data_IF_102604953350
#
_entry.id   IF_102604953350
#
_cell.length_a   1.000
_cell.length_b   1.000
_cell.length_c   1.000
_cell.angle_alpha   90.00
_cell.angle_beta   90.00
_cell.angle_gamma   90.00
#
_symmetry.space_group_name_H-M   'P 1'
#
loop_
_entity.id
_entity.type
_entity.pdbx_description
1 polymer ?
#
# COMPACT_ATOMS: atom_id res chain seq x y z
N UNK A 1 30.02 -20.45 22.20
CA UNK A 1 29.38 -18.94 21.68
C UNK A 1 28.16 -19.99 20.34
N UNK A 2 27.38 -19.56 20.52
CA UNK A 2 26.31 -19.77 19.81
C UNK A 2 26.13 -19.04 18.81
N UNK A 3 25.92 -19.60 18.05
CA UNK A 3 25.39 -19.45 16.21
C UNK A 3 24.18 -18.46 16.65
N UNK A 4 23.80 -17.29 16.17
CA UNK A 4 22.42 -16.62 16.63
C UNK A 4 21.35 -17.60 15.57
N UNK A 5 20.24 -17.59 15.73
CA UNK A 5 19.68 -18.47 15.08
C UNK A 5 19.58 -17.41 13.40
N UNK A 6 19.78 -18.73 12.22
CA UNK A 6 19.48 -17.89 11.03
C UNK A 6 17.59 -17.53 10.87
N UNK A 7 17.46 -16.37 10.81
CA UNK A 7 16.02 -15.36 11.03
C UNK A 7 15.86 -15.92 9.27
N UNK A 8 14.78 -16.49 8.91
CA UNK A 8 14.13 -16.81 7.93
C UNK A 8 13.25 -15.82 7.26
N UNK A 9 13.60 -14.76 6.92
CA UNK A 9 13.04 -13.67 6.87
C UNK A 9 12.18 -13.95 5.26
N UNK A 10 10.69 -13.76 5.07
CA UNK A 10 10.53 -13.83 3.82
C UNK A 10 11.25 -12.79 2.96
N UNK A 11 11.09 -13.18 1.38
CA UNK A 11 12.01 -12.74 0.52
C UNK A 11 10.80 -11.86 -0.82
N UNK A 12 11.06 -10.52 -0.51
CA UNK A 12 10.33 -9.69 -1.57
C UNK A 12 11.02 -9.13 -3.07
N UNK A 13 10.85 -9.39 -3.95
CA UNK A 13 11.00 -8.54 -4.98
C UNK A 13 11.39 -7.42 -5.25
N UNK A 14 11.93 -6.46 -6.44
CA UNK A 14 11.75 -5.08 -6.25
C UNK A 14 10.40 -4.58 -6.43
N UNK A 15 9.39 -5.79 -7.02
CA UNK A 15 7.83 -5.17 -6.93
C UNK A 15 7.32 -6.52 -6.96
N UNK A 16 6.10 -6.12 -6.14
CA UNK A 16 5.49 -7.13 -5.72
C UNK A 16 3.52 -6.64 -6.55
N UNK A 17 2.72 -7.94 -6.57
CA UNK A 17 2.09 -8.06 -6.16
C UNK A 17 0.93 -7.88 -4.53
N UNK A 18 0.36 -6.83 -4.34
CA UNK A 18 -0.44 -6.43 -3.02
C UNK A 18 -1.67 -6.64 -3.59
N UNK A 19 -2.35 -6.38 -2.44
CA UNK A 19 -4.37 -6.35 -2.08
C UNK A 19 -4.50 -5.35 -1.03
N UNK A 20 -5.50 -4.11 -1.40
CA UNK A 20 -5.92 -3.83 -0.37
C UNK A 20 -7.18 -4.05 -0.36
N UNK A 21 -7.87 -5.26 1.24
CA UNK A 21 -9.07 -5.71 0.91
C UNK A 21 -9.85 -4.68 1.36
N UNK A 22 -10.15 -3.92 1.96
CA UNK A 22 -11.03 -3.14 2.29
C UNK A 22 -11.72 -2.24 1.35
N UNK A 23 -10.91 -2.10 0.88
CA UNK A 23 -11.43 -1.65 -0.57
C UNK A 23 -11.38 -2.74 -1.95
N UNK A 24 -11.91 -4.00 -1.54
CA UNK A 24 -12.11 -4.47 -2.88
C UNK A 24 -10.58 -4.61 -3.85
N UNK A 25 -10.23 -4.26 -3.83
CA UNK A 25 -8.33 -4.10 -4.68
C UNK A 25 -7.90 -5.37 -4.05
N UNK A 26 -8.09 -6.18 -4.78
CA UNK A 26 -7.65 -7.86 -5.48
C UNK A 26 -6.13 -7.47 -5.64
N UNK A 27 -5.73 -6.81 -6.52
CA UNK A 27 -4.27 -6.61 -6.98
C UNK A 27 -3.68 -5.58 -7.46
N UNK A 28 -2.70 -4.75 -7.06
CA UNK A 28 -2.20 -4.03 -7.12
C UNK A 28 -0.52 -4.50 -7.64
N UNK A 29 -0.08 -3.24 -9.05
CA UNK A 29 1.65 -3.89 -8.22
C UNK A 29 2.09 -2.61 -7.85
N UNK A 30 2.91 -2.67 -6.63
CA UNK A 30 3.94 -2.17 -5.68
C UNK A 30 5.36 -2.10 -6.37
N UNK A 31 5.61 -0.87 -6.06
CA UNK A 31 7.52 -1.22 -5.94
C UNK A 31 7.26 -0.82 -5.07
N UNK A 32 8.49 -1.97 -4.36
CA UNK A 32 9.27 -1.76 -3.11
C UNK A 32 10.52 -0.76 -3.27
N UNK A 33 10.34 0.34 -2.44
CA UNK A 33 11.07 1.12 -2.74
C UNK A 33 11.62 1.82 -1.04
N UNK A 34 12.85 0.90 -0.99
CA UNK A 34 13.57 1.01 0.03
C UNK A 34 14.04 2.55 -0.01
N UNK A 35 14.33 3.54 -0.51
CA UNK A 35 14.21 4.81 -0.56
C UNK A 35 13.52 5.63 0.31
N UNK A 36 12.44 5.68 0.10
CA UNK A 36 10.67 5.69 0.84
C UNK A 36 10.75 5.39 1.97
N UNK A 37 10.84 6.53 3.11
CA UNK A 37 10.02 5.87 4.45
C UNK A 37 8.69 5.39 4.52
N UNK A 38 7.59 6.22 3.68
CA UNK A 38 6.49 6.05 3.98
C UNK A 38 6.04 5.55 2.43
N UNK A 39 4.50 4.45 2.18
CA UNK A 39 3.85 4.11 1.25
C UNK A 39 3.57 5.16 0.69
N UNK A 40 3.02 4.90 -0.62
CA UNK A 40 2.19 5.44 -1.68
C UNK A 40 1.36 5.04 -2.24
N UNK A 41 0.05 5.36 -2.69
CA UNK A 41 -1.22 5.36 -3.41
C UNK A 41 -1.42 6.44 -4.54
N UNK A 42 -1.14 5.92 -5.92
CA UNK A 42 -1.90 6.47 -6.55
C UNK A 42 -3.67 6.99 -6.24
N UNK A 43 -3.91 8.25 -6.44
CA UNK A 43 -5.68 8.50 -5.98
C UNK A 43 -5.91 9.01 -7.34
N UNK A 44 -6.74 9.19 -8.38
CA UNK A 44 -7.07 9.91 -9.20
C UNK A 44 -7.62 11.10 -8.76
N UNK A 45 -8.62 10.89 -8.17
CA UNK A 45 -9.72 11.92 -7.71
C UNK A 45 -9.73 11.95 -5.94
N UNK A 46 -9.84 12.83 -5.16
CA UNK A 46 -10.10 12.55 -3.55
C UNK A 46 -11.00 13.54 -2.99
N UNK A 47 -11.95 13.56 -2.09
CA UNK A 47 -12.49 14.28 -1.79
C UNK A 47 -13.10 14.07 0.12
N UNK A 48 -12.71 14.75 0.84
CA UNK A 48 -12.70 14.80 2.09
C UNK A 48 -14.08 15.11 2.53
N UNK A 49 -14.77 14.36 3.50
CA UNK A 49 -16.02 14.54 4.43
C UNK A 49 -16.17 14.81 5.62
N UNK A 50 -17.48 14.34 5.74
CA UNK A 50 -17.25 13.99 7.39
C UNK A 50 -18.80 13.19 7.79
N UNK A 51 -18.29 12.11 8.00
CA UNK A 51 -19.24 10.92 8.75
C UNK A 51 -19.13 10.65 10.06
N UNK A 52 -20.50 10.88 10.75
CA UNK A 52 -20.27 10.71 12.07
C UNK A 52 -19.73 12.15 13.14
N UNK A 53 -19.24 12.55 12.80
CA UNK A 53 -18.27 13.63 13.64
C UNK A 53 -17.11 13.29 13.55
N UNK A 54 -16.87 12.08 12.16
CA UNK A 54 -14.85 11.75 11.93
C UNK A 54 -14.84 12.60 10.45
N UNK A 55 -13.67 12.35 10.47
CA UNK A 55 -13.19 13.15 9.44
C UNK A 55 -12.88 11.94 8.21
N UNK A 56 -13.15 11.79 6.72
CA UNK A 56 -13.27 10.91 5.78
C UNK A 56 -12.34 11.28 4.44
N UNK A 57 -12.23 10.56 3.75
CA UNK A 57 -11.90 10.59 2.62
C UNK A 57 -12.44 9.52 1.23
N UNK A 58 -12.89 10.39 0.43
CA UNK A 58 -13.50 9.37 -0.89
C UNK A 58 -11.96 9.45 -1.55
N UNK A 59 -11.92 8.70 -2.03
CA UNK A 59 -10.90 8.66 -3.22
C UNK A 59 -10.50 7.88 -4.31
N UNK A 60 -10.27 8.15 -5.60
CA UNK A 60 -10.45 7.17 -6.70
C UNK A 60 -9.13 6.11 -6.55
N UNK A 61 -8.83 4.68 -6.84
CA UNK A 61 -8.11 4.21 -7.70
C UNK A 61 -7.91 3.47 -8.90
N UNK A 62 -7.04 4.07 -9.56
CA UNK A 62 -6.87 3.00 -10.94
C UNK A 62 -6.00 2.18 -10.69
N UNK A 63 -6.79 0.20 -10.83
CA UNK A 63 -5.71 -0.61 -10.38
C UNK A 63 -4.89 -1.44 -11.79
N UNK A 64 -5.23 -0.92 -12.81
CA UNK A 64 -4.51 -1.39 -14.31
C UNK A 64 -3.49 -0.55 -14.71
N UNK A 65 -2.32 -0.77 -15.48
CA UNK A 65 -1.61 0.13 -16.38
C UNK A 65 -1.37 0.26 -17.72
N UNK A 66 -2.43 -0.73 -17.78
CA UNK A 66 -2.22 -0.60 -19.61
C UNK A 66 -3.63 -0.67 -20.40
N UNK A 67 -5.18 -0.81 -19.57
CA UNK A 67 -6.47 -0.67 -20.54
C UNK A 67 -6.58 0.47 -19.39
N UNK A 68 -7.96 1.09 -20.15
CA UNK A 68 -8.65 1.44 -19.30
C UNK A 68 -9.13 0.87 -17.83
N UNK A 69 -8.19 1.17 -16.54
CA UNK A 69 -8.37 0.82 -15.52
C UNK A 69 -9.52 0.79 -14.69
N UNK A 70 -10.03 -0.52 -14.30
CA UNK A 70 -10.87 -0.41 -13.51
C UNK A 70 -10.90 0.50 -12.64
N UNK A 71 -11.27 1.82 -11.80
CA UNK A 71 -11.70 3.06 -11.12
C UNK A 71 -12.40 1.83 -10.23
N UNK A 72 -12.11 2.94 -8.93
CA UNK A 72 -12.26 1.72 -7.95
C UNK A 72 -12.27 3.10 -6.59
N UNK A 73 -14.00 3.50 -6.07
CA UNK A 73 -13.93 4.65 -5.61
C UNK A 73 -13.50 3.80 -3.90
N UNK A 74 -13.08 4.76 -3.56
CA UNK A 74 -12.36 3.65 -1.84
C UNK A 74 -12.89 4.86 -0.88
N UNK A 75 -13.49 4.48 0.35
CA UNK A 75 -13.42 5.68 1.60
C UNK A 75 -13.10 5.09 3.25
N UNK A 76 -12.30 5.90 3.24
CA UNK A 76 -11.25 5.67 4.65
C UNK A 76 -11.07 6.65 5.51
N UNK A 77 -11.42 6.58 7.02
CA UNK A 77 -11.12 8.06 7.37
C UNK A 77 -9.77 8.24 7.63
N UNK A 78 -9.39 9.42 7.65
CA UNK A 78 -8.62 10.21 7.76
C UNK A 78 -7.39 10.15 9.27
N UNK A 79 -6.37 9.44 8.68
CA UNK A 79 -5.51 9.23 10.07
C UNK A 79 -4.37 10.57 10.41
N UNK A 80 -3.98 11.16 9.42
CA UNK A 80 -3.18 12.13 9.18
C UNK A 80 -3.11 13.18 8.25
N UNK A 81 -2.37 14.20 8.03
CA UNK A 81 -2.07 14.68 7.29
C UNK A 81 -0.65 15.48 7.23
N UNK A 82 0.47 15.02 6.07
CA UNK A 82 1.92 15.02 6.20
C UNK A 82 2.38 15.69 5.61
N UNK A 83 3.39 16.34 5.58
CA UNK A 83 4.46 16.75 4.45
C UNK A 83 5.33 15.89 3.66
N UNK A 84 5.53 15.44 2.60
CA UNK A 84 6.17 14.45 1.99
C UNK A 84 6.80 15.04 0.92
N UNK A 85 8.32 15.05 1.32
CA UNK A 85 9.12 15.20 -0.23
C UNK A 85 9.74 14.17 -1.07
N UNK A 86 9.36 14.36 -2.27
CA UNK A 86 9.51 13.50 -3.74
C UNK A 86 11.65 13.90 -3.35
N UNK A 87 12.10 12.90 -4.33
CA UNK A 87 13.45 13.17 -4.95
C UNK A 87 14.07 14.22 -5.64
N UNK A 88 13.08 14.81 -5.87
CA UNK A 88 13.00 16.23 -6.62
C UNK A 88 12.90 17.56 -5.70
N UNK A 89 12.97 17.60 -4.03
CA UNK A 89 12.81 18.19 -2.84
C UNK A 89 11.29 19.24 -2.79
N UNK A 90 10.44 18.38 -3.86
CA UNK A 90 9.21 19.27 -3.98
C UNK A 90 8.27 18.71 -2.59
N UNK A 91 7.85 19.20 -2.28
CA UNK A 91 7.00 19.19 -0.79
C UNK A 91 5.51 19.03 -1.06
N UNK A 92 4.87 18.27 -0.73
CA UNK A 92 3.14 17.90 -0.32
C UNK A 92 3.00 17.62 0.70
N UNK A 93 1.85 18.03 1.11
CA UNK A 93 0.56 17.73 2.01
C UNK A 93 -0.09 16.75 2.09
N UNK A 94 0.11 15.79 2.14
CA UNK A 94 -1.05 14.62 1.55
C UNK A 94 -1.88 13.85 2.91
N UNK A 95 -2.97 13.57 2.32
CA UNK A 95 -3.78 12.86 3.22
C UNK A 95 -3.09 11.18 4.00
N UNK A 96 -3.10 10.73 4.99
CA UNK A 96 -2.92 9.71 4.91
C UNK A 96 -4.33 8.81 5.75
N UNK A 97 -3.59 7.65 5.24
CA UNK A 97 -4.66 6.38 5.65
C UNK A 97 -3.86 5.37 5.92
N UNK A 98 -4.70 4.37 6.77
CA UNK A 98 -4.36 3.35 7.76
C UNK A 98 -5.27 2.03 7.12
N UNK A 99 -4.71 0.80 6.52
CA UNK A 99 -5.47 -0.07 5.95
C UNK A 99 -4.72 -1.47 5.88
N UNK A 100 -5.30 -2.33 5.97
CA UNK A 100 -4.54 -3.85 5.89
C UNK A 100 -4.54 -3.57 4.33
N UNK A 101 -3.07 -4.71 4.43
CA UNK A 101 -2.21 -4.67 2.98
C UNK A 101 -1.96 -6.38 3.05
N UNK A 102 -2.01 -6.77 2.32
CA UNK A 102 -1.84 -8.25 2.06
C UNK A 102 -0.66 -8.36 0.75
N UNK A 103 0.49 -9.25 1.02
CA UNK A 103 1.46 -9.89 -0.34
C UNK A 103 1.47 -10.66 0.06
N UNK A 104 1.22 -12.06 -1.25
CA UNK A 104 1.41 -13.48 -0.89
C UNK A 104 0.49 -13.98 0.70
N UNK A 105 0.90 -14.44 1.56
CA UNK A 105 0.48 -14.75 2.75
C UNK A 105 0.68 -13.71 3.94
N UNK A 106 1.04 -12.77 3.41
CA UNK A 106 1.15 -11.71 4.69
C UNK A 106 0.38 -10.46 4.80
N UNK A 107 -0.29 -10.57 5.92
CA UNK A 107 -1.37 -9.25 5.69
C UNK A 107 -0.18 -8.09 7.13
N UNK A 108 -0.20 -7.24 6.96
CA UNK A 108 0.02 -5.98 7.79
C UNK A 108 -0.81 -5.01 7.78
N UNK A 109 -0.89 -3.96 8.92
CA UNK A 109 -1.34 -2.74 8.50
C UNK A 109 -0.26 -1.76 7.95
N UNK A 110 -0.57 -1.15 6.93
CA UNK A 110 -0.10 -0.14 6.38
C UNK A 110 -0.66 1.17 6.33
N UNK A 111 0.61 2.41 6.80
CA UNK A 111 0.32 3.87 6.84
C UNK A 111 0.21 4.20 5.02
N UNK A 112 -0.61 4.46 4.53
CA UNK A 112 -0.52 5.17 3.06
C UNK A 112 -0.60 6.11 3.02
N UNK A 113 0.44 7.11 2.02
CA UNK A 113 -0.27 8.50 1.94
C UNK A 113 -0.71 8.38 0.36
N UNK A 114 -1.92 9.48 0.83
CA UNK A 114 -2.24 9.32 -0.95
C UNK A 114 -1.84 10.78 -1.85
N UNK A 115 -1.62 10.43 -3.05
CA UNK A 115 -1.26 11.39 -3.81
C UNK A 115 -1.49 10.81 -5.34
N UNK A 116 -2.05 12.29 -6.27
CA UNK A 116 -1.90 12.41 -7.61
C UNK A 116 -0.85 12.44 -8.05
N UNK A 117 -0.29 11.47 -8.85
CA UNK A 117 0.72 11.22 -9.76
C UNK A 117 0.72 10.62 -11.19
N UNK A 118 -0.17 11.05 -12.06
CA UNK A 118 -0.20 10.44 -13.41
C UNK A 118 1.00 10.09 -13.96
N UNK A 119 1.91 10.20 -14.04
CA UNK A 119 3.45 10.30 -14.70
C UNK A 119 3.90 8.33 -14.13
N UNK A 120 3.62 8.30 -12.77
CA UNK A 120 3.91 6.96 -12.52
C UNK A 120 4.04 5.94 -12.61
N UNK A 121 4.71 4.76 -13.39
CA UNK A 121 4.67 3.41 -13.86
C UNK A 121 4.30 2.61 -12.61
N UNK A 122 4.41 3.21 -11.27
CA UNK A 122 3.77 2.14 -10.55
C UNK A 122 2.51 3.42 -9.84
N UNK A 123 1.25 2.39 -9.79
CA UNK A 123 -0.11 2.66 -8.59
C UNK A 123 0.50 3.05 -7.48
N UNK A 124 1.44 2.19 -6.73
CA UNK A 124 1.54 1.86 -5.32
C UNK A 124 3.05 1.95 -5.08
N UNK A 125 3.90 2.21 -4.11
CA UNK A 125 4.75 2.50 -3.48
C UNK A 125 4.49 1.68 -2.04
N UNK A 126 5.73 0.98 -1.79
CA UNK A 126 5.82 0.75 -0.54
C UNK A 126 7.16 0.75 0.36
N UNK A 127 6.95 1.93 1.16
CA UNK A 127 8.50 2.41 2.01
C UNK A 127 8.78 1.79 2.96
N UNK A 128 9.45 2.00 3.63
CA UNK A 128 10.39 1.43 4.93
C UNK A 128 9.55 0.71 6.00
N UNK A 129 9.02 1.87 6.25
CA UNK A 129 8.02 1.80 7.55
C UNK A 129 7.09 0.69 7.06
N UNK A 130 6.53 0.30 5.86
CA UNK A 130 5.48 -0.70 6.26
C UNK A 130 6.28 -2.15 6.18
N UNK A 131 7.90 -2.33 5.57
CA UNK A 131 8.67 -3.21 5.83
C UNK A 131 9.18 -3.64 6.88
N UNK A 132 9.32 -3.12 7.96
CA UNK A 132 9.81 -2.90 8.70
C UNK A 132 10.21 -4.31 10.04
N UNK A 133 11.50 -4.68 9.77
CA UNK A 133 12.17 -6.13 10.42
C UNK A 133 11.72 -7.27 10.15
N UNK A 134 10.64 -7.43 9.22
CA UNK A 134 10.22 -8.28 8.25
C UNK A 134 10.03 -8.86 7.04
N UNK A 135 11.35 -8.16 5.98
CA UNK A 135 11.23 -8.84 5.13
C UNK A 135 12.71 -8.72 4.88
N UNK A 136 13.51 -9.55 3.49
CA UNK A 136 14.33 -9.19 2.91
C UNK A 136 14.17 -9.04 1.37
N UNK A 137 15.02 -8.05 0.99
CA UNK A 137 14.44 -7.40 -0.69
C UNK A 137 15.72 -7.82 -1.82
N UNK A 138 15.34 -8.59 -2.45
CA UNK A 138 16.01 -9.13 -3.73
C UNK A 138 15.79 -7.97 -4.91
N UNK A 139 16.98 -7.63 -5.39
CA UNK A 139 16.64 -6.50 -6.29
C UNK A 139 16.38 -6.69 -7.68
N UNK A 140 16.64 -8.21 -7.98
CA UNK A 140 17.33 -8.92 -9.35
C UNK A 140 15.61 -9.36 -9.65
N UNK A 141 14.64 -10.00 -8.56
CA UNK A 141 13.80 -10.55 -8.54
C UNK A 141 12.25 -9.54 -8.67
N UNK A 142 11.29 -10.71 -8.72
CA UNK A 142 9.80 -9.59 -9.21
C UNK A 142 9.26 -10.54 -8.93
N UNK A 143 7.93 -10.24 -8.23
CA UNK A 143 6.66 -11.13 -7.79
C UNK A 143 6.82 -12.08 -7.11
N UNK A 144 8.28 -12.28 -6.27
CA UNK A 144 8.66 -13.48 -5.15
C UNK A 144 7.38 -14.08 -4.11
N UNK A 145 6.20 -13.57 -3.98
CA UNK A 145 5.35 -13.77 -3.24
C UNK A 145 4.29 -13.91 -4.18
N UNK A 146 3.60 -14.20 -5.35
CA UNK A 146 3.14 -13.93 -6.09
C UNK A 146 1.70 -13.63 -6.46
N UNK A 147 0.72 -14.13 -6.53
CA UNK A 147 -0.62 -13.08 -6.10
C UNK A 147 -0.91 -13.12 -5.07
N UNK A 148 -1.67 -12.31 -4.46
CA UNK A 148 -2.40 -11.87 -2.67
C UNK A 148 -3.33 -12.99 -2.72
N UNK A 149 -3.56 -13.84 -1.83
CA UNK A 149 -4.61 -14.10 -1.69
C UNK A 149 -5.28 -13.46 -0.81
N UNK A 150 -6.46 -12.67 -1.41
CA UNK A 150 -7.36 -11.71 -0.80
C UNK A 150 -8.43 -12.56 -0.04
N UNK A 151 -8.90 -13.31 -0.55
CA UNK A 151 -10.32 -13.85 -0.22
C UNK A 151 -9.49 -14.71 1.01
N UNK A 152 -8.58 -15.20 1.38
CA UNK A 152 -8.44 -16.07 2.89
C UNK A 152 -8.41 -14.67 3.76
N UNK A 153 -8.33 -13.67 4.02
CA UNK A 153 -8.61 -12.16 4.74
C UNK A 153 -9.83 -12.01 5.26
N UNK A 154 -10.50 -11.72 3.77
CA UNK A 154 -12.01 -11.13 3.94
C UNK A 154 -12.90 -11.86 5.12
N UNK A 155 -12.78 -13.00 5.64
CA UNK A 155 -13.38 -13.78 6.63
C UNK A 155 -13.43 -13.26 7.74
N UNK A 156 -12.64 -12.54 8.38
CA UNK A 156 -12.22 -11.66 9.17
C UNK A 156 -12.18 -10.22 9.08
N UNK A 157 -12.48 -9.73 8.51
CA UNK A 157 -12.87 -8.51 8.44
C UNK A 157 -14.92 -8.02 8.58
N UNK A 158 -15.31 -9.15 8.35
CA UNK A 158 -16.74 -8.82 8.60
C UNK A 158 -17.13 -9.18 9.86
N UNK A 159 -16.36 -10.05 10.88
CA UNK A 159 -16.74 -9.96 12.16
C UNK A 159 -17.16 -9.06 12.72
N UNK A 160 -16.81 -7.58 12.65
CA UNK A 160 -16.78 -5.86 13.42
C UNK A 160 -17.62 -5.09 12.95
N UNK A 161 -19.06 -5.65 12.05
CA UNK A 161 -20.20 -4.72 11.92
C UNK A 161 -21.01 -5.06 12.92
#
# INVERSE_FOLDING_TARGET
MTEPPLIHLPMLGWREWVALPEFGITQIKAKIDTGARSSALHTVDMEPYQLDGKNWLMFTVETKQKQTGQLIECHAPIKDRRVVSDSGGHKQRRYVIETPLVFGQHLIQAEITLTNRDSMRFRMLLGRTAMNKVFIIDPHASYLQGKPNALSHNSSLNKKL
#
